data_IF_006123610038
#
_entry.id   IF_006123610038
#
_cell.length_a   1.000
_cell.length_b   1.000
_cell.length_c   1.000
_cell.angle_alpha   90.00
_cell.angle_beta   90.00
_cell.angle_gamma   90.00
#
_symmetry.space_group_name_H-M   'P 1'
#
loop_
_entity.id
_entity.type
_entity.pdbx_description
1 polymer ?
#
# COMPACT_ATOMS: atom_id res chain seq x y z
N UNK A 1 -0.37 -6.57 -13.38
CA UNK A 1 -1.62 -6.85 -11.99
C UNK A 1 -0.72 -5.42 -11.80
N UNK A 2 -0.30 -4.59 -11.18
CA UNK A 2 0.19 -3.50 -10.56
C UNK A 2 -0.22 -2.05 -11.27
N UNK A 3 0.02 -2.23 -12.49
CA UNK A 3 -0.17 -1.06 -14.02
C UNK A 3 -1.82 -1.14 -13.66
N UNK A 4 -2.50 -1.67 -13.42
CA UNK A 4 -4.21 -2.06 -13.57
C UNK A 4 -4.86 -0.27 -12.83
N UNK A 5 -5.48 0.16 -14.01
CA UNK A 5 -6.21 1.52 -13.18
C UNK A 5 -7.42 1.14 -12.36
N UNK A 6 -7.61 -0.29 -11.60
CA UNK A 6 -8.53 -0.51 -10.77
C UNK A 6 -7.93 -0.82 -9.85
N UNK A 7 -8.94 -0.16 -8.67
CA UNK A 7 -8.65 0.18 -6.95
C UNK A 7 -7.87 -1.35 -6.76
N UNK A 8 -6.82 -1.72 -6.00
CA UNK A 8 -6.39 -3.10 -5.22
C UNK A 8 -6.96 -2.71 -3.57
N UNK A 9 -7.12 -3.76 -3.57
CA UNK A 9 -7.83 -4.37 -1.51
C UNK A 9 -6.65 -5.11 -0.92
N UNK A 10 -5.58 -4.97 0.17
CA UNK A 10 -5.36 -5.98 0.72
C UNK A 10 -6.19 -6.79 1.71
N UNK A 11 -6.22 -8.11 0.78
CA UNK A 11 -6.75 -9.07 1.87
C UNK A 11 -6.47 -10.00 2.34
N UNK A 12 -5.17 -10.77 2.72
CA UNK A 12 -4.26 -11.25 3.38
C UNK A 12 -2.86 -10.78 3.63
N UNK A 13 -2.74 -10.48 4.93
CA UNK A 13 -1.03 -9.59 5.27
C UNK A 13 -0.86 -11.05 6.23
N UNK A 14 0.67 -10.63 6.83
CA UNK A 14 1.11 -11.64 8.04
C UNK A 14 0.70 -10.82 9.46
N UNK A 15 0.55 -12.09 10.07
CA UNK A 15 0.10 -11.23 11.49
C UNK A 15 1.31 -10.53 12.08
N UNK A 16 0.68 -9.12 12.01
CA UNK A 16 1.84 -8.43 12.55
C UNK A 16 1.31 -6.75 13.75
N UNK A 17 1.73 -6.57 14.23
CA UNK A 17 0.72 -6.01 15.57
C UNK A 17 0.52 -4.28 15.03
N UNK A 18 1.58 -3.93 14.18
CA UNK A 18 0.66 -2.58 13.69
C UNK A 18 -0.37 -2.57 12.58
N UNK A 19 -0.86 -4.40 11.93
CA UNK A 19 -1.60 -3.91 11.30
C UNK A 19 -3.20 -4.23 11.51
N UNK A 20 -3.36 -4.78 12.88
CA UNK A 20 -4.44 -5.16 13.86
C UNK A 20 -4.82 -3.82 14.06
N UNK A 21 -4.47 -2.62 14.42
CA UNK A 21 -5.21 -1.37 14.07
C UNK A 21 -5.71 -0.81 12.94
N UNK A 22 -5.34 -1.50 11.64
CA UNK A 22 -5.83 -0.84 10.63
C UNK A 22 -7.06 -1.57 10.12
N UNK A 23 -8.05 -0.97 9.10
CA UNK A 23 -8.68 -1.60 8.49
C UNK A 23 -8.66 -1.67 6.95
N UNK A 24 -9.19 -1.49 6.08
CA UNK A 24 -9.44 -0.84 4.95
C UNK A 24 -8.38 -0.42 4.32
N UNK A 25 -7.50 -1.68 3.60
CA UNK A 25 -5.91 -1.44 2.87
C UNK A 25 -6.29 -1.32 1.50
N UNK A 26 -5.87 -0.07 0.77
CA UNK A 26 -5.87 -0.44 -0.63
C UNK A 26 -5.18 0.47 -1.32
N UNK A 27 -5.12 0.63 -2.49
CA UNK A 27 -4.19 1.15 -3.60
C UNK A 27 -5.28 1.52 -4.64
N UNK A 28 -4.51 2.90 -5.08
CA UNK A 28 -5.25 3.74 -6.46
C UNK A 28 -4.29 3.95 -7.16
N UNK A 29 -4.35 3.71 -8.70
CA UNK A 29 -3.38 4.07 -9.10
C UNK A 29 -3.33 5.69 -9.56
N UNK A 30 -1.79 6.01 -9.22
CA UNK A 30 -1.92 7.55 -9.58
C UNK A 30 -1.51 7.62 -11.43
N UNK A 31 0.00 7.11 -11.79
CA UNK A 31 0.66 6.86 -12.75
C UNK A 31 1.01 5.83 -13.55
N UNK A 32 1.56 5.46 -14.61
CA UNK A 32 2.46 3.82 -14.58
C UNK A 32 3.42 4.78 -15.70
N UNK A 33 4.41 4.66 -16.12
CA UNK A 33 5.58 4.52 -17.80
C UNK A 33 5.54 2.61 -17.58
N UNK A 34 5.47 2.20 -19.02
CA UNK A 34 5.88 1.11 -19.76
C UNK A 34 7.19 0.85 -19.78
N UNK A 35 8.06 1.81 -20.34
CA UNK A 35 9.03 2.43 -20.51
C UNK A 35 10.40 1.93 -19.91
N UNK A 36 9.61 2.60 -18.40
CA UNK A 36 10.67 2.29 -17.16
C UNK A 36 10.27 1.28 -15.98
N UNK A 37 9.18 0.69 -16.51
CA UNK A 37 8.78 -0.76 -15.53
C UNK A 37 8.73 0.20 -14.28
N UNK A 38 7.69 1.83 -14.13
CA UNK A 38 7.67 2.36 -13.32
C UNK A 38 6.19 2.36 -13.09
N UNK A 39 5.71 2.42 -11.87
CA UNK A 39 3.81 2.97 -11.28
C UNK A 39 4.42 3.19 -9.97
N UNK A 40 3.28 4.53 -10.07
CA UNK A 40 3.42 5.08 -8.76
C UNK A 40 1.91 4.77 -8.87
N UNK A 41 1.53 4.54 -7.39
CA UNK A 41 0.05 4.53 -6.43
C UNK A 41 0.54 4.78 -5.60
N UNK A 42 -0.75 5.19 -4.94
CA UNK A 42 -1.26 5.73 -3.51
C UNK A 42 -1.78 4.31 -2.72
N UNK A 43 -1.04 4.44 -1.54
CA UNK A 43 -1.29 3.42 -0.43
C UNK A 43 -2.32 4.51 1.01
N UNK A 44 -3.22 3.52 0.91
CA UNK A 44 -4.54 4.49 2.09
C UNK A 44 -4.29 3.34 3.00
N UNK A 45 -5.20 3.58 4.31
CA UNK A 45 -5.39 2.94 5.06
C UNK A 45 -6.64 3.72 6.44
N UNK A 46 -7.47 2.59 7.06
CA UNK A 46 -8.13 3.61 7.82
C UNK A 46 -7.50 3.42 9.04
N UNK A 47 -7.72 3.98 10.09
CA UNK A 47 -7.34 3.49 11.67
C UNK A 47 -8.58 3.20 12.03
N UNK A 48 -8.18 2.48 13.38
CA UNK A 48 -9.58 2.16 14.31
C UNK A 48 -10.20 3.14 14.84
N UNK A 49 -9.37 4.55 15.13
CA UNK A 49 -9.46 5.80 15.51
C UNK A 49 -10.94 5.86 16.24
N UNK A 50 -11.64 7.07 16.43
CA UNK A 50 -12.68 7.17 16.56
C UNK A 50 -12.48 9.01 17.16
N UNK A 51 -12.97 9.54 15.81
CA UNK A 51 -13.57 9.31 14.45
C UNK A 51 -12.73 8.85 13.74
N UNK A 52 -12.75 7.31 13.04
CA UNK A 52 -12.25 7.04 12.07
C UNK A 52 -11.43 8.06 11.16
N UNK A 53 -9.74 7.99 10.90
CA UNK A 53 -8.84 8.52 9.74
C UNK A 53 -8.79 7.78 8.69
N UNK A 54 -8.99 8.69 7.37
CA UNK A 54 -8.21 7.81 6.16
C UNK A 54 -6.21 8.58 6.40
N UNK A 55 -5.57 7.93 6.12
CA UNK A 55 -4.45 8.50 5.79
C UNK A 55 -3.71 7.45 4.43
N UNK A 56 -2.68 8.34 3.90
CA UNK A 56 -2.61 7.95 2.37
C UNK A 56 -1.38 8.63 2.34
N UNK A 57 -0.36 7.45 1.08
CA UNK A 57 1.05 7.58 1.16
C UNK A 57 1.47 7.61 -0.52
N UNK A 58 1.90 8.77 -0.74
CA UNK A 58 2.31 7.93 -2.02
C UNK A 58 3.27 6.81 -1.80
N UNK A 59 3.43 5.93 -3.33
CA UNK A 59 4.47 4.48 -3.03
C UNK A 59 4.99 4.65 -4.80
N UNK A 60 6.21 4.39 -4.85
CA UNK A 60 6.71 4.49 -6.25
C UNK A 60 6.96 2.27 -6.43
N UNK A 61 6.75 1.80 -7.24
CA UNK A 61 6.78 0.25 -7.73
C UNK A 61 7.70 0.29 -8.88
N UNK A 62 9.10 -0.42 -8.95
CA UNK A 62 9.36 -0.37 -9.70
C UNK A 62 10.62 -1.96 -9.56
N UNK A 63 10.85 -2.70 -11.20
CA UNK A 63 11.28 -3.75 -11.06
C UNK A 63 12.75 -3.59 -11.06
N UNK A 64 13.12 -4.91 -10.35
CA UNK A 64 14.97 -4.51 -9.92
C UNK A 64 15.34 -5.09 -11.27
N UNK A 65 16.72 -4.89 -11.83
CA UNK A 65 17.75 -5.87 -12.78
C UNK A 65 18.00 -6.82 -12.42
N UNK A 66 18.14 -7.39 -10.79
CA UNK A 66 18.61 -8.47 -9.98
C UNK A 66 17.20 -9.53 -10.81
N UNK A 67 15.92 -9.54 -10.48
CA UNK A 67 15.24 -10.31 -10.90
C UNK A 67 13.37 -9.92 -11.64
N UNK A 68 13.45 -10.39 -12.65
CA UNK A 68 11.86 -9.90 -13.11
C UNK A 68 10.91 -10.60 -12.00
N UNK A 69 11.21 -11.01 -11.38
CA UNK A 69 10.22 -11.27 -10.14
C UNK A 69 10.36 -10.62 -8.82
N UNK A 70 11.04 -9.68 -8.60
CA UNK A 70 11.66 -8.78 -7.45
C UNK A 70 10.91 -7.27 -7.99
N UNK A 71 10.60 -6.84 -6.44
CA UNK A 71 9.75 -5.35 -7.04
C UNK A 71 10.14 -4.48 -5.84
N UNK A 72 10.60 -3.53 -5.94
CA UNK A 72 11.44 -2.70 -5.32
C UNK A 72 10.09 -1.41 -4.98
N UNK A 73 9.58 -0.87 -4.04
CA UNK A 73 8.58 -0.42 -3.40
C UNK A 73 9.49 0.70 -2.49
N UNK A 74 9.36 2.13 -3.08
CA UNK A 74 9.88 3.30 -2.67
C UNK A 74 8.48 4.40 -2.10
N UNK A 75 9.02 4.91 -0.82
CA UNK A 75 7.87 5.78 0.01
C UNK A 75 8.87 6.46 0.63
N UNK A 76 9.25 7.91 0.07
CA UNK A 76 10.29 8.57 0.42
C UNK A 76 11.72 8.31 0.48
N UNK A 77 12.16 7.94 1.38
CA UNK A 77 13.26 7.84 1.11
C UNK A 77 13.51 6.06 1.73
N UNK A 78 12.22 5.61 2.73
CA UNK A 78 12.70 3.87 3.01
C UNK A 78 12.43 2.96 1.23
N UNK A 79 13.30 2.37 1.51
CA UNK A 79 12.85 0.96 -0.07
C UNK A 79 12.51 -0.13 0.61
N UNK A 80 11.87 -0.78 -0.09
CA UNK A 80 11.04 -1.98 0.46
C UNK A 80 11.09 -3.07 -0.61
N UNK A 81 11.42 -4.19 -0.77
CA UNK A 81 12.27 -5.53 -0.88
C UNK A 81 10.81 -6.53 -1.63
N UNK A 82 9.98 -6.97 -2.07
CA UNK A 82 8.98 -7.62 -2.31
C UNK A 82 9.25 -8.88 -4.13
N UNK A 83 9.42 -9.65 -3.35
CA UNK A 83 9.03 -11.11 -4.63
C UNK A 83 7.89 -11.52 -4.93
N UNK A 84 7.79 -11.48 -6.19
CA UNK A 84 6.18 -11.58 -6.85
C UNK A 84 6.21 -13.23 -6.85
N UNK A 85 5.61 -13.89 -5.70
CA UNK A 85 4.96 -15.30 -5.93
C UNK A 85 3.99 -16.02 -7.28
N UNK A 86 3.00 -14.81 -7.42
CA UNK A 86 2.12 -15.01 -8.42
C UNK A 86 1.65 -14.06 -8.64
N UNK A 87 0.53 -13.73 -9.91
CA UNK A 87 0.55 -12.42 -10.12
C UNK A 87 -0.53 -12.94 -11.61
N UNK A 88 -1.92 -12.39 -11.78
CA UNK A 88 -2.80 -12.69 -12.72
C UNK A 88 -3.91 -11.71 -12.97
N UNK A 89 -4.75 -11.39 -13.61
CA UNK A 89 -5.26 -10.49 -13.99
C UNK A 89 -6.33 -10.35 -12.76
N UNK A 90 -6.38 -11.09 -11.48
CA UNK A 90 -7.67 -10.59 -10.63
C UNK A 90 -6.80 -10.74 -9.23
N UNK A 91 -5.28 -11.38 -8.98
CA UNK A 91 -5.00 -11.21 -7.55
C UNK A 91 -3.32 -10.67 -7.93
N UNK A 92 -2.84 -10.68 -6.94
CA UNK A 92 -1.37 -10.43 -6.85
C UNK A 92 -0.81 -11.05 -5.13
N UNK A 93 0.34 -11.90 -5.32
CA UNK A 93 0.81 -12.62 -4.23
C UNK A 93 2.12 -11.82 -4.13
N UNK A 94 2.44 -10.94 -2.95
CA UNK A 94 3.82 -10.63 -2.21
C UNK A 94 4.10 -10.83 -1.84
N UNK A 95 5.78 -11.72 -1.97
CA UNK A 95 6.49 -11.77 -0.82
C UNK A 95 7.40 -10.80 0.06
N UNK A 96 7.56 -10.62 1.44
CA UNK A 96 8.20 -9.35 1.47
C UNK A 96 9.77 -10.17 1.90
N UNK A 97 10.87 -9.50 1.26
CA UNK A 97 11.60 -9.67 0.91
C UNK A 97 12.81 -8.88 1.81
N UNK A 98 13.03 -10.05 2.83
CA UNK A 98 14.16 -9.55 4.35
C UNK A 98 14.10 -7.87 4.49
N UNK A 99 12.96 -7.71 5.83
CA UNK A 99 13.13 -6.96 6.64
C UNK A 99 13.34 -8.19 7.82
N UNK A 100 13.83 -7.32 8.86
CA UNK A 100 14.08 -7.56 10.38
C UNK A 100 13.08 -7.34 10.83
N UNK A 101 12.02 -8.63 11.87
CA UNK A 101 10.87 -8.52 12.62
C UNK A 101 9.96 -9.18 11.44
N UNK A 102 10.21 -9.37 10.22
CA UNK A 102 8.62 -10.29 9.54
C UNK A 102 8.80 -12.12 9.27
N UNK A 103 7.78 -12.55 9.94
CA UNK A 103 8.09 -13.50 9.92
C UNK A 103 8.91 -14.83 8.67
N UNK A 104 9.14 -15.68 8.49
CA UNK A 104 9.79 -16.35 7.08
C UNK A 104 8.42 -16.49 6.50
N UNK A 105 8.50 -16.56 5.17
CA UNK A 105 7.65 -16.54 3.88
C UNK A 105 6.66 -16.08 4.62
N UNK A 106 6.58 -14.48 4.77
CA UNK A 106 5.16 -13.26 5.18
C UNK A 106 5.04 -12.74 3.61
N UNK A 107 3.81 -13.01 3.18
CA UNK A 107 3.17 -12.52 1.93
C UNK A 107 2.04 -11.62 1.81
N UNK A 108 1.68 -10.78 1.29
CA UNK A 108 0.44 -10.09 0.69
C UNK A 108 -0.06 -10.54 -0.35
N UNK A 109 -1.42 -11.04 0.05
CA UNK A 109 -2.51 -11.12 -1.09
C UNK A 109 -3.60 -9.43 -1.10
N UNK A 110 -3.12 -8.99 -2.48
CA UNK A 110 -3.47 -8.11 -3.20
C UNK A 110 -5.02 -8.31 -4.42
N UNK A 111 -5.68 -7.66 -4.22
CA UNK A 111 -7.27 -8.39 -4.93
C UNK A 111 -7.77 -7.02 -5.54
N UNK A 112 -8.35 -6.69 -7.09
CA UNK A 112 -8.69 -5.97 -7.58
C UNK A 112 -10.04 -5.69 -7.01
N UNK A 113 -10.36 -4.56 -7.05
CA UNK A 113 -12.02 -4.42 -6.63
C UNK A 113 -13.20 -4.99 -7.06
N UNK A 114 -13.03 -5.63 -8.68
CA UNK A 114 -14.37 -6.22 -9.13
C UNK A 114 -14.24 -7.95 -8.66
N UNK A 115 -13.15 -8.09 -7.73
CA UNK A 115 -12.90 -9.77 -7.73
C UNK A 115 -13.20 -9.89 -6.12
N UNK A 116 -13.60 -8.70 -5.37
CA UNK A 116 -13.48 -8.98 -3.80
C UNK A 116 -14.37 -10.28 -3.31
N UNK A 117 -15.88 -10.08 -4.02
CA UNK A 117 -16.92 -11.05 -3.57
C UNK A 117 -16.33 -12.53 -4.56
N UNK A 118 -15.46 -12.72 -5.00
CA UNK A 118 -15.45 -13.73 -6.14
C UNK A 118 -14.20 -14.61 -4.99
N UNK A 119 -14.26 -16.01 -4.82
CA UNK A 119 -14.17 -16.57 -3.37
C UNK A 119 -12.07 -16.42 -4.26
N UNK A 120 -11.68 -16.56 -5.47
CA UNK A 120 -10.51 -16.78 -5.77
C UNK A 120 -9.46 -17.66 -5.10
N UNK A 121 -10.43 -18.79 -5.31
CA UNK A 121 -9.57 -20.48 -4.56
C UNK A 121 -8.40 -20.24 -4.86
N UNK A 122 -8.03 -20.26 -6.04
CA UNK A 122 -6.55 -20.51 -7.21
C UNK A 122 -5.86 -19.67 -6.06
N UNK A 123 -5.68 -18.32 -6.23
CA UNK A 123 -5.07 -17.01 -5.13
C UNK A 123 -4.73 -17.50 -3.82
N UNK A 124 -5.89 -17.90 -3.24
CA UNK A 124 -5.76 -18.46 -1.66
C UNK A 124 -5.10 -19.83 -1.68
N UNK A 125 -5.25 -20.97 -2.57
CA UNK A 125 -4.59 -21.89 -2.82
C UNK A 125 -3.21 -21.68 -3.03
N UNK A 126 -2.80 -21.14 -3.75
CA UNK A 126 -1.26 -20.09 -3.54
C UNK A 126 -0.61 -19.92 -2.82
N UNK A 127 -1.26 -18.68 -2.26
CA UNK A 127 -1.16 -18.25 -0.69
C UNK A 127 -0.25 -19.39 0.30
N UNK A 128 -1.76 -20.10 0.66
CA UNK A 128 -1.61 -21.15 1.54
C UNK A 128 -0.23 -22.10 1.25
N UNK A 129 0.27 -22.55 0.20
CA UNK A 129 1.71 -23.67 -0.17
C UNK A 129 2.54 -22.68 -0.50
N UNK A 130 2.89 -21.49 -0.88
CA UNK A 130 3.74 -20.87 -0.67
C UNK A 130 3.86 -19.72 0.34
N UNK A 131 3.27 -18.95 1.10
CA UNK A 131 3.49 -18.26 2.33
C UNK A 131 3.08 -18.91 3.98
N UNK A 132 3.36 -18.29 4.53
CA UNK A 132 3.40 -18.34 6.20
C UNK A 132 1.89 -18.91 6.20
N UNK A 133 1.32 -19.76 6.75
CA UNK A 133 0.05 -20.23 7.25
C UNK A 133 -0.74 -19.20 8.30
N UNK A 134 0.23 -18.35 9.28
CA UNK A 134 -0.22 -17.33 10.31
C UNK A 134 -0.34 -16.25 9.53
N UNK A 135 -1.59 -15.96 8.65
CA UNK A 135 -2.24 -14.54 8.12
C UNK A 135 -3.11 -14.26 8.95
N UNK A 136 -3.58 -13.02 8.64
CA UNK A 136 -4.74 -11.65 9.24
C UNK A 136 -5.43 -11.82 7.65
N UNK A 137 -6.73 -12.42 7.92
CA UNK A 137 -7.69 -11.78 6.71
C UNK A 137 -8.61 -10.47 7.00
N UNK A 138 -8.29 -9.92 6.24
CA UNK A 138 -8.63 -8.33 6.60
C UNK A 138 -9.72 -7.86 6.14
N UNK A 139 -10.51 -9.16 5.37
CA UNK A 139 -12.02 -9.18 4.80
C UNK A 139 -12.51 -8.09 4.26
N UNK A 140 -11.33 -7.19 2.96
CA UNK A 140 -11.75 -6.10 2.84
C UNK A 140 -13.13 -6.08 1.74
N UNK A 141 -13.83 -4.92 2.29
CA UNK A 141 -15.29 -4.43 1.50
C UNK A 141 -15.38 -3.63 0.58
N UNK A 142 -15.82 -3.99 -0.23
CA UNK A 142 -15.78 -2.53 -0.90
C UNK A 142 -16.45 -1.26 -0.84
N UNK A 143 -15.76 -0.16 -1.06
CA UNK A 143 -15.63 1.15 -0.79
C UNK A 143 -15.75 1.36 0.69
N UNK A 144 -15.02 0.42 1.52
CA UNK A 144 -14.86 0.24 3.24
C UNK A 144 -14.30 1.66 3.57
N UNK A 145 -14.03 3.00 2.72
CA UNK A 145 -13.69 4.04 3.08
C UNK A 145 -14.78 5.43 2.53
N UNK A 146 -16.14 4.95 1.56
CA UNK A 146 -16.67 5.85 1.93
C UNK A 146 -17.13 6.72 3.12
N UNK A 147 -17.44 7.63 3.34
CA UNK A 147 -17.70 8.77 4.85
C UNK A 147 -16.72 8.64 5.43
N UNK A 148 -15.66 8.50 5.16
CA UNK A 148 -14.24 8.53 6.30
C UNK A 148 -13.64 9.95 5.99
N UNK A 149 -13.26 10.69 6.48
CA UNK A 149 -12.61 11.84 7.11
C UNK A 149 -10.96 11.25 6.39
N UNK A 150 -9.94 11.90 5.13
CA UNK A 150 -9.25 12.07 4.80
C UNK A 150 -8.60 13.45 5.70
N UNK A 151 -7.04 12.62 6.54
CA UNK A 151 -6.48 13.54 7.36
C UNK A 151 -5.78 14.34 6.29
N UNK A 152 -5.97 15.86 6.63
CA UNK A 152 -5.72 17.18 5.98
C UNK A 152 -4.34 16.95 5.88
N UNK A 153 -3.59 17.03 5.00
CA UNK A 153 -2.03 17.30 4.41
C UNK A 153 -2.22 19.03 4.77
N UNK A 154 -1.81 19.35 5.65
CA UNK A 154 -1.70 20.22 6.73
C UNK A 154 -0.43 20.87 5.44
N UNK A 155 -0.61 22.47 4.52
CA UNK A 155 -0.32 22.63 3.87
C UNK A 155 1.33 23.09 4.60
N UNK A 156 2.66 22.46 3.94
CA UNK A 156 3.27 22.64 4.67
C UNK A 156 4.07 24.66 4.97
N UNK A 157 4.08 24.92 5.89
CA UNK A 157 3.74 26.34 6.82
C UNK A 157 4.61 27.12 5.38
N UNK A 158 3.86 27.65 4.29
CA UNK A 158 4.22 28.77 3.58
C UNK A 158 5.24 29.86 4.38
N UNK A 159 6.59 29.95 4.66
CA UNK A 159 7.20 30.56 5.51
C UNK A 159 6.83 32.42 5.65
N UNK A 160 5.89 32.57 6.60
CA UNK A 160 5.95 33.62 6.79
C UNK A 160 7.02 34.78 7.11
N UNK A 161 7.95 35.30 6.10
CA UNK A 161 8.64 36.19 5.80
C UNK A 161 8.13 37.81 5.39
N UNK A 162 7.78 38.32 6.47
CA UNK A 162 7.74 39.60 6.60
C UNK A 162 8.78 40.69 6.96
N UNK A 163 10.14 41.19 5.85
CA UNK A 163 10.70 42.10 6.54
C UNK A 163 9.76 42.84 7.14
N UNK A 164 10.29 43.01 9.06
CA UNK A 164 9.82 44.13 9.65
C UNK A 164 10.38 45.58 9.24
N UNK A 165 9.29 46.12 9.44
CA UNK A 165 9.20 48.09 8.84
C UNK A 165 10.81 48.81 10.17
N UNK A 166 11.36 49.45 9.26
CA UNK A 166 11.97 50.31 10.55
C UNK A 166 11.62 51.40 11.32
N UNK A 167 12.23 51.19 12.15
CA UNK A 167 11.78 52.45 13.38
C UNK A 167 12.54 53.46 13.42
N UNK A 168 11.69 55.23 13.25
CA UNK A 168 11.97 56.33 13.39
C UNK A 168 13.19 56.06 14.82
N UNK A 169 14.10 57.07 14.71
CA UNK A 169 15.33 57.77 15.62
C UNK A 169 14.54 58.64 16.55
N UNK A 170 15.01 58.31 17.83
CA UNK A 170 14.68 59.65 18.50
C UNK A 170 15.69 60.38 18.75
#
# INVERSE_FOLDING_TARGET
>A
FLKSPERLYLKYAPNLEYLRNLKCIFSDLIKHDSSLDYVERTLSWISFDEPPIRDTINVVLEGTEKSKSEVKVTKGYEEYDFNTVYADARCLILRISRFQNVPLRSCLLWVKKPFLKNPLRHCRFLFDVFCNWRREDLKPEKNCDEGVEKKDERPTEAGNQNPGAPRPPR
#
